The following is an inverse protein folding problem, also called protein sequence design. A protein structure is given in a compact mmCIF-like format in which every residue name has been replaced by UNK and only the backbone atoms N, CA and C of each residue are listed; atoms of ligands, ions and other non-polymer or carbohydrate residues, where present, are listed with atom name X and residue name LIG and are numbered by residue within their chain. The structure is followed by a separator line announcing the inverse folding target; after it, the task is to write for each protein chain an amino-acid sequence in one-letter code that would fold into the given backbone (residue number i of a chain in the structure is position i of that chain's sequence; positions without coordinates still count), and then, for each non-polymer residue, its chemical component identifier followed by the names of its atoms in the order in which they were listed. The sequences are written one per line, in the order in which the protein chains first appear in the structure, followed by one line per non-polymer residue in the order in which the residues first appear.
data_IF_812426428600
#
_entry.id   IF_812426428600
#
_cell.length_a   1.000
_cell.length_b   1.000
_cell.length_c   1.000
_cell.angle_alpha   90.00
_cell.angle_beta   90.00
_cell.angle_gamma   90.00
#
_symmetry.space_group_name_H-M   'P 1'
#
loop_
_entity.id
_entity.type
_entity.pdbx_description
1 polymer ?
#
# COMPACT_ATOMS: atom_id res chain seq x y z
N UNK A 1 33.09 26.74 -9.78
CA UNK A 1 32.04 25.73 -10.23
C UNK A 1 30.49 26.26 -9.21
N UNK A 2 29.93 26.95 -10.21
CA UNK A 2 28.50 27.00 -9.06
C UNK A 2 27.76 25.64 -9.11
N UNK A 3 27.39 24.84 -8.07
CA UNK A 3 26.19 24.28 -7.56
C UNK A 3 25.23 24.56 -7.71
N UNK A 4 24.68 24.51 -8.68
CA UNK A 4 23.02 25.04 -9.28
C UNK A 4 22.32 23.97 -8.57
N UNK A 5 21.43 24.61 -6.97
CA UNK A 5 20.35 23.76 -6.21
C UNK A 5 19.06 23.00 -6.98
N UNK A 6 19.39 21.80 -7.53
CA UNK A 6 18.16 21.12 -8.10
C UNK A 6 17.15 21.47 -7.17
N UNK A 7 15.87 21.48 -7.77
CA UNK A 7 14.95 22.15 -7.47
C UNK A 7 14.33 20.66 -6.99
N UNK A 8 13.48 21.12 -5.37
CA UNK A 8 13.15 20.31 -4.79
C UNK A 8 11.37 19.46 -5.66
N UNK A 9 11.82 17.90 -5.55
CA UNK A 9 10.56 17.18 -5.96
C UNK A 9 9.22 17.60 -5.68
N UNK A 10 8.73 18.11 -6.14
CA UNK A 10 6.99 18.06 -5.90
C UNK A 10 5.98 17.18 -5.97
N UNK A 11 5.56 16.33 -4.77
CA UNK A 11 4.90 15.30 -4.92
C UNK A 11 3.74 15.09 -5.68
N UNK A 12 3.21 14.87 -7.28
CA UNK A 12 1.86 14.70 -7.47
C UNK A 12 0.92 14.87 -6.63
N UNK A 13 -0.69 15.16 -6.69
CA UNK A 13 -1.75 14.78 -5.91
C UNK A 13 -1.84 13.15 -5.68
N UNK A 14 -1.50 12.52 -6.77
CA UNK A 14 -1.89 11.17 -6.51
C UNK A 14 -1.20 10.51 -5.26
N UNK A 15 0.14 10.94 -5.53
CA UNK A 15 1.37 10.18 -4.45
C UNK A 15 1.04 11.27 -3.35
N UNK A 16 0.43 12.17 -3.45
CA UNK A 16 0.41 13.25 -1.97
C UNK A 16 -0.57 12.11 -1.03
N UNK A 17 -1.58 11.79 -1.26
CA UNK A 17 -2.83 11.08 -0.67
C UNK A 17 -2.19 9.42 0.07
N UNK A 18 -0.95 8.87 -0.58
CA UNK A 18 -0.28 7.69 -0.09
C UNK A 18 0.20 8.29 0.90
N UNK A 19 0.64 9.73 0.73
CA UNK A 19 1.52 10.11 1.71
C UNK A 19 0.93 10.50 3.03
N UNK A 20 -0.30 10.39 3.62
CA UNK A 20 -1.02 10.22 4.27
C UNK A 20 -0.95 8.86 4.97
N UNK A 21 -0.52 7.74 4.85
CA UNK A 21 0.01 6.59 5.41
C UNK A 21 1.63 6.71 5.85
N UNK A 22 2.30 7.68 6.02
CA UNK A 22 3.47 7.92 6.47
C UNK A 22 3.21 7.89 8.53
N UNK A 23 4.49 6.45 8.56
CA UNK A 23 4.33 6.29 10.35
C UNK A 23 4.60 5.18 10.40
N UNK A 24 3.68 4.98 11.34
CA UNK A 24 3.85 3.26 12.27
C UNK A 24 2.40 3.18 12.09
N UNK A 25 1.61 1.96 12.40
CA UNK A 25 0.62 1.45 12.13
C UNK A 25 0.85 0.20 12.66
N UNK A 26 -0.40 0.19 13.80
CA UNK A 26 -0.89 -1.07 14.46
C UNK A 26 -2.05 -1.65 13.38
N UNK A 27 -2.30 -2.44 13.07
CA UNK A 27 -2.86 -3.24 11.78
C UNK A 27 -3.50 -4.84 12.50
N UNK A 28 -5.05 -4.66 13.28
CA UNK A 28 -5.99 -5.54 13.03
C UNK A 28 -7.03 -5.70 11.97
N UNK A 29 -7.37 -6.51 11.38
CA UNK A 29 -8.15 -7.38 10.47
C UNK A 29 -7.49 -8.87 9.95
N UNK A 30 -8.48 -9.09 8.89
CA UNK A 30 -8.22 -10.47 8.21
C UNK A 30 -8.16 -10.89 7.10
N UNK A 31 -7.46 -11.55 6.59
CA UNK A 31 -7.62 -12.73 5.32
C UNK A 31 -7.63 -13.38 5.19
N UNK A 32 -9.22 -13.64 4.15
CA UNK A 32 -9.82 -14.78 3.92
C UNK A 32 -10.89 -15.33 5.46
N UNK A 33 -11.19 -14.13 6.05
CA UNK A 33 -12.08 -14.37 7.29
C UNK A 33 -11.28 -15.01 8.27
N UNK A 34 -9.25 -15.08 8.17
CA UNK A 34 -8.78 -15.35 9.05
C UNK A 34 -8.18 -14.65 10.07
N UNK A 35 -8.31 -14.21 10.96
CA UNK A 35 -7.23 -13.35 11.97
C UNK A 35 -6.27 -12.95 11.55
N UNK A 36 -5.48 -11.85 10.91
CA UNK A 36 -4.04 -11.13 10.81
C UNK A 36 -4.14 -10.21 10.91
N UNK A 37 -3.70 -10.21 12.62
CA UNK A 37 -2.56 -9.08 13.46
C UNK A 37 -1.47 -8.84 12.79
N UNK A 38 -1.34 -7.30 11.73
CA UNK A 38 0.08 -7.33 11.76
C UNK A 38 0.59 -5.54 12.29
N UNK A 39 1.93 -5.30 11.85
CA UNK A 39 2.15 -3.91 11.53
C UNK A 39 2.38 -3.34 10.61
N UNK A 40 2.29 -2.05 10.03
CA UNK A 40 2.87 -1.54 9.09
C UNK A 40 3.79 -0.37 9.15
N UNK A 41 4.67 0.30 8.36
CA UNK A 41 5.11 1.19 8.43
C UNK A 41 4.70 2.13 6.91
N UNK A 42 4.68 3.13 6.66
CA UNK A 42 4.72 4.27 5.48
C UNK A 42 6.14 5.09 5.88
N UNK A 43 6.75 5.01 4.21
CA UNK A 43 8.26 5.64 4.50
C UNK A 43 7.99 6.36 2.78
N UNK A 44 8.78 7.37 3.04
CA UNK A 44 9.66 7.89 1.63
C UNK A 44 10.77 7.84 1.52
N UNK A 45 11.29 7.58 -0.17
CA UNK A 45 11.81 6.94 -0.77
C UNK A 45 12.74 8.14 -1.76
N UNK A 46 13.87 8.17 -2.06
CA UNK A 46 14.84 8.68 -3.04
C UNK A 46 14.04 10.65 -3.15
N UNK A 47 14.35 11.21 -2.38
CA UNK A 47 13.65 12.66 -2.12
C UNK A 47 12.03 12.61 -2.91
N UNK A 48 11.78 11.93 -2.29
CA UNK A 48 9.92 11.83 -2.06
C UNK A 48 9.10 11.53 -3.19
N UNK A 49 9.91 10.89 -4.09
CA UNK A 49 9.83 10.24 -5.28
C UNK A 49 8.99 9.14 -5.61
N UNK A 50 9.08 8.39 -4.42
CA UNK A 50 8.78 6.98 -4.44
C UNK A 50 7.92 6.84 -2.24
N UNK A 51 6.99 6.50 -2.41
CA UNK A 51 6.90 5.96 -0.97
C UNK A 51 6.10 4.51 -0.64
N UNK A 52 7.04 4.15 -0.08
CA UNK A 52 6.71 2.58 0.29
C UNK A 52 6.23 2.01 1.56
N UNK A 53 4.63 1.42 1.89
CA UNK A 53 4.27 0.64 2.86
C UNK A 53 4.80 -0.56 3.38
N UNK A 54 5.47 -1.27 4.51
CA UNK A 54 5.65 -2.44 4.91
C UNK A 54 4.85 -2.84 5.62
N UNK A 55 4.54 -3.77 5.16
CA UNK A 55 3.30 -4.58 6.35
C UNK A 55 3.80 -5.86 6.63
N UNK A 56 3.96 -6.65 7.98
CA UNK A 56 4.58 -7.85 8.85
C UNK A 56 3.13 -8.04 9.91
N UNK A 57 3.12 -9.42 9.40
CA UNK A 57 2.15 -10.36 10.26
C UNK A 57 3.25 -10.70 11.68
N UNK A 58 1.76 -10.29 12.24
CA UNK A 58 2.49 -10.73 14.28
C UNK A 58 2.20 -12.26 14.17
N UNK A 59 1.67 -12.74 13.39
CA UNK A 59 0.80 -14.14 14.03
C UNK A 59 1.69 -15.41 13.63
N UNK A 60 0.99 -16.21 14.10
CA UNK A 60 1.91 -17.65 13.65
C UNK A 60 2.44 -18.08 12.11
N UNK A 61 1.87 -17.42 11.05
CA UNK A 61 1.71 -17.29 9.55
C UNK A 61 2.34 -15.97 9.51
N UNK A 62 4.04 -15.98 9.21
CA UNK A 62 4.72 -14.81 8.84
C UNK A 62 4.67 -14.47 7.45
N UNK A 63 3.52 -13.44 7.32
CA UNK A 63 3.57 -12.79 5.94
C UNK A 63 3.95 -11.46 6.20
N UNK A 64 5.02 -11.17 4.83
CA UNK A 64 5.57 -9.83 5.08
C UNK A 64 5.30 -9.20 3.43
N UNK A 65 4.63 -8.26 3.29
CA UNK A 65 4.81 -7.33 2.52
C UNK A 65 5.23 -5.88 2.14
N UNK A 66 5.74 -5.38 0.79
CA UNK A 66 6.52 -4.08 0.76
C UNK A 66 5.54 -3.38 -0.47
N UNK A 67 4.94 -2.70 -0.47
CA UNK A 67 4.02 -1.89 -0.82
C UNK A 67 4.73 -0.45 -1.67
N UNK A 68 5.49 -0.41 -2.79
CA UNK A 68 6.15 0.95 -3.44
C UNK A 68 5.17 1.22 -4.30
N UNK A 69 5.20 2.66 -3.90
CA UNK A 69 4.19 3.70 -4.81
C UNK A 69 5.04 4.76 -5.58
N UNK A 70 4.57 4.90 -6.66
CA UNK A 70 5.02 6.33 -7.49
C UNK A 70 4.16 6.82 -8.62
N UNK A 71 4.33 8.26 -8.51
CA UNK A 71 3.96 9.01 -9.44
C UNK A 71 4.66 9.18 -11.10
N UNK A 72 4.04 9.26 -12.19
CA UNK A 72 4.08 9.57 -13.60
C UNK A 72 3.78 10.73 -14.34
N UNK A 73 3.84 11.39 -15.03
CA UNK A 73 3.40 12.56 -15.55
C UNK A 73 2.05 12.67 -15.42
N UNK A 74 1.11 11.84 -15.03
CA UNK A 74 -0.37 12.47 -15.06
C UNK A 74 -0.57 12.07 -13.32
N UNK A 75 -1.04 13.48 -13.02
CA UNK A 75 -0.64 14.22 -12.03
C UNK A 75 -1.82 13.26 -10.39
N UNK A 76 -2.93 12.49 -11.18
CA UNK A 76 -3.97 11.36 -10.77
C UNK A 76 -3.87 10.07 -10.31
N UNK A 77 -2.81 9.61 -11.46
CA UNK A 77 -2.41 8.17 -11.53
C UNK A 77 -1.17 8.01 -10.64
N UNK A 78 -1.63 6.76 -9.76
CA UNK A 78 -0.60 6.24 -8.89
C UNK A 78 -0.17 4.85 -9.28
N UNK A 79 1.64 4.85 -9.69
CA UNK A 79 1.48 3.64 -10.29
C UNK A 79 2.31 2.59 -8.73
N UNK A 80 2.29 1.34 -8.50
CA UNK A 80 2.70 0.91 -7.81
C UNK A 80 3.49 -0.57 -7.82
N UNK A 81 4.53 -0.86 -7.22
CA UNK A 81 4.84 -2.60 -7.09
C UNK A 81 4.58 -3.27 -6.09
N UNK A 82 3.98 -4.21 -5.80
CA UNK A 82 3.78 -5.09 -4.31
C UNK A 82 4.86 -6.15 -4.41
N UNK A 83 5.60 -5.81 -3.32
CA UNK A 83 5.91 -7.66 -3.54
C UNK A 83 5.67 -7.63 -2.15
N UNK A 84 5.64 -8.86 -1.90
CA UNK A 84 5.96 -9.84 -0.77
C UNK A 84 6.62 -11.26 -0.38
N UNK A 85 6.01 -12.42 0.53
CA UNK A 85 7.04 -13.31 0.76
C UNK A 85 7.04 -14.62 0.11
N UNK A 86 5.65 -14.15 -0.75
CA UNK A 86 5.53 -15.03 -1.89
C UNK A 86 6.55 -15.35 -3.10
N UNK A 87 6.87 -14.21 -3.48
CA UNK A 87 8.69 -13.84 -3.85
C UNK A 87 7.85 -13.51 -5.42
N UNK A 88 9.00 -12.93 -6.12
CA UNK A 88 8.99 -11.84 -7.40
C UNK A 88 8.49 -12.88 -8.85
N UNK A 89 8.38 -13.89 -8.77
CA UNK A 89 7.74 -14.57 -10.24
C UNK A 89 5.98 -14.67 -10.10
N UNK A 90 5.41 -14.42 -8.76
CA UNK A 90 4.12 -14.51 -9.04
C UNK A 90 3.39 -12.85 -9.62
N UNK A 91 3.34 -13.13 -10.74
CA UNK A 91 2.15 -12.21 -11.72
C UNK A 91 1.15 -11.38 -11.35
N UNK A 92 0.96 -10.35 -11.54
CA UNK A 92 2.12 -9.32 -11.48
C UNK A 92 1.79 -8.43 -10.30
N UNK A 93 3.11 -8.02 -10.12
CA UNK A 93 3.18 -6.97 -9.01
C UNK A 93 3.03 -5.43 -9.30
N UNK A 94 2.43 -5.60 -10.71
CA UNK A 94 2.50 -3.83 -11.04
C UNK A 94 1.07 -3.31 -11.06
N UNK A 95 0.62 -2.39 -10.48
CA UNK A 95 -0.60 -1.79 -10.26
C UNK A 95 -0.85 -0.66 -10.66
N UNK A 96 -1.93 -0.31 -11.03
CA UNK A 96 -2.18 1.56 -11.25
C UNK A 96 -3.67 2.18 -10.80
N UNK A 97 -3.59 2.80 -9.71
CA UNK A 97 -3.90 3.23 -9.17
C UNK A 97 -4.45 4.60 -9.69
N UNK A 98 -5.73 5.37 -8.74
CA UNK A 98 -6.35 6.51 -8.77
C UNK A 98 -6.76 7.06 -7.31
N UNK A 99 -7.21 8.30 -7.67
CA UNK A 99 -7.74 9.02 -6.26
C UNK A 99 -9.51 8.50 -6.44
N UNK A 100 -9.51 8.35 -5.02
CA UNK A 100 -11.22 8.46 -4.57
C UNK A 100 -11.31 8.96 -3.48
N UNK A 101 -12.24 9.50 -3.44
CA UNK A 101 -13.01 10.86 -2.77
C UNK A 101 -12.31 10.26 -1.08
N UNK A 102 -12.43 9.53 -0.44
CA UNK A 102 -11.86 9.34 0.88
C UNK A 102 -10.58 8.93 1.13
N UNK A 103 -9.87 8.78 -0.14
CA UNK A 103 -8.95 7.98 -0.39
C UNK A 103 -7.70 7.47 -2.05
N UNK A 104 -7.87 6.34 -2.00
CA UNK A 104 -7.05 5.87 -3.37
C UNK A 104 -7.66 3.94 -3.32
N UNK A 105 -7.19 3.77 -4.63
CA UNK A 105 -7.40 2.98 -5.00
C UNK A 105 -6.09 2.29 -6.14
N UNK A 106 -5.81 0.87 -5.75
CA UNK A 106 -4.84 0.45 -6.46
C UNK A 106 -5.24 -1.21 -7.09
N UNK A 107 -5.26 -1.45 -8.59
CA UNK A 107 -5.56 -2.40 -9.14
C UNK A 107 -4.89 -3.54 -9.72
N UNK A 108 -4.68 -4.13 -9.59
CA UNK A 108 -4.09 -5.47 -9.42
C UNK A 108 -4.36 -6.87 -10.41
N UNK A 109 -4.08 -7.32 -11.43
CA UNK A 109 -5.09 -7.75 -12.26
C UNK A 109 -4.18 -9.33 -12.97
N UNK A 110 -4.41 -10.22 -12.27
CA UNK A 110 -3.75 -11.55 -12.51
C UNK A 110 -4.39 -12.24 -13.97
N UNK A 111 -4.35 -13.36 -14.19
CA UNK A 111 -4.39 -14.14 -15.22
C UNK A 111 -6.36 -14.44 -15.02
N UNK A 112 -6.22 -14.65 -13.83
CA UNK A 112 -8.23 -15.00 -13.65
C UNK A 112 -8.98 -14.48 -12.47
N UNK A 113 -8.21 -13.45 -12.37
CA UNK A 113 -8.68 -12.36 -11.14
C UNK A 113 -8.02 -10.76 -11.40
N UNK A 114 -8.71 -9.63 -10.74
CA UNK A 114 -8.40 -8.45 -10.32
C UNK A 114 -8.63 -8.17 -8.91
N UNK A 115 -7.54 -7.92 -8.39
CA UNK A 115 -7.43 -7.53 -6.69
C UNK A 115 -7.07 -6.12 -6.72
N UNK A 116 -8.75 -5.74 -6.06
CA UNK A 116 -8.55 -4.26 -5.92
C UNK A 116 -8.06 -3.52 -4.69
N UNK A 117 -7.44 -3.27 -4.18
CA UNK A 117 -7.04 -2.67 -3.09
C UNK A 117 -6.80 -1.13 -2.75
N UNK A 118 -8.42 -1.22 -1.76
CA UNK A 118 -8.50 0.25 -1.21
C UNK A 118 -8.18 0.47 -0.35
N UNK A 119 -7.87 2.11 -0.12
CA UNK A 119 -7.18 2.66 1.31
C UNK A 119 -8.06 4.00 1.08
N UNK A 120 -8.88 3.85 2.33
CA UNK A 120 -10.15 4.96 3.29
C UNK A 120 -9.27 5.08 4.28
N UNK A 121 -9.74 6.93 4.17
CA UNK A 121 -9.48 7.41 5.80
C UNK A 121 -10.56 6.77 6.49
N UNK A 122 -10.16 6.61 7.94
CA UNK A 122 -11.33 6.19 8.82
C UNK A 122 -10.77 6.51 9.98
N UNK A 123 -11.36 7.97 10.46
CA UNK A 123 -10.71 8.79 11.88
C UNK A 123 -9.76 8.91 11.39
N UNK A 124 -8.31 9.10 12.60
CA UNK A 124 -7.19 8.87 12.70
C UNK A 124 -6.34 7.98 11.66
N UNK A 125 -7.08 7.14 11.62
CA UNK A 125 -6.20 6.09 10.46
C UNK A 125 -7.19 5.85 9.30
N UNK A 126 -6.28 4.34 9.10
CA UNK A 126 -7.09 4.08 7.20
C UNK A 126 -7.90 2.56 7.72
N UNK A 127 -8.84 2.61 6.50
CA UNK A 127 -9.24 1.01 6.40
C UNK A 127 -8.89 0.86 5.02
N UNK A 128 -7.97 -0.57 4.88
CA UNK A 128 -7.23 -1.29 4.06
C UNK A 128 -8.17 -2.60 3.69
N UNK A 129 -8.94 -2.33 2.63
CA UNK A 129 -9.74 -3.59 1.88
C UNK A 129 -9.10 -3.68 0.81
N UNK A 130 -8.67 -5.36 0.34
CA UNK A 130 -8.56 -6.24 -0.65
C UNK A 130 -10.19 -6.40 -1.16
N UNK A 131 -10.68 -5.96 -2.48
CA UNK A 131 -11.52 -7.33 -2.82
C UNK A 131 -11.37 -8.11 -4.13
N UNK A 132 -11.46 -9.32 -4.34
CA UNK A 132 -10.87 -10.14 -5.05
C UNK A 132 -11.98 -9.88 -6.15
N UNK A 133 -11.71 -9.79 -7.37
CA UNK A 133 -12.62 -9.87 -8.61
C UNK A 133 -12.53 -10.75 -9.68
N UNK A 134 -12.65 -12.09 -9.64
CA UNK A 134 -12.48 -13.66 -10.41
C UNK A 134 -13.31 -13.71 -11.54
N UNK A 135 -12.51 -14.33 -12.43
CA UNK A 135 -13.30 -13.95 -13.34
C UNK A 135 -15.02 -14.81 -13.43
N UNK A 136 -15.82 -14.32 -13.70
CA UNK A 136 -16.89 -14.93 -13.73
C UNK A 136 -17.66 -15.57 -12.08
N UNK A 137 -17.09 -15.01 -11.20
CA UNK A 137 -17.67 -14.87 -9.63
C UNK A 137 -18.42 -13.17 -9.71
N UNK A 138 -19.24 -12.95 -8.49
CA UNK A 138 -19.38 -11.71 -7.63
C UNK A 138 -17.91 -11.82 -7.28
N UNK A 139 -17.80 -10.37 -6.56
CA UNK A 139 -16.49 -9.71 -6.20
C UNK A 139 -16.38 -10.45 -4.27
N UNK A 140 -16.00 -10.34 -4.05
CA UNK A 140 -15.28 -11.14 -2.60
C UNK A 140 -14.28 -10.34 -1.71
N UNK A 141 -14.62 -10.04 -0.56
CA UNK A 141 -13.81 -9.67 0.41
C UNK A 141 -12.60 -11.01 0.51
N UNK A 142 -10.97 -9.92 -0.05
CA UNK A 142 -10.12 -11.08 0.12
C UNK A 142 -9.18 -10.89 1.27
N UNK A 143 -9.23 -9.53 1.93
CA UNK A 143 -8.95 -9.06 2.74
C UNK A 143 -9.55 -7.47 3.83
N UNK A 144 -9.49 -7.16 4.74
CA UNK A 144 -9.86 -6.27 5.41
C UNK A 144 -9.27 -5.53 6.87
N UNK A 145 -8.09 -4.49 7.09
CA UNK A 145 -7.36 -4.28 7.39
C UNK A 145 -8.15 -3.06 8.12
N UNK A 146 -7.68 -2.79 9.24
CA UNK A 146 -7.81 -1.10 10.62
C UNK A 146 -6.53 -0.92 10.75
N UNK A 147 -6.09 0.12 10.04
CA UNK A 147 -4.73 0.83 10.28
C UNK A 147 -5.22 1.66 11.38
N UNK A 148 -4.42 1.75 12.65
CA UNK A 148 -4.46 2.74 13.71
C UNK A 148 -3.02 3.05 14.00
N UNK A 149 -2.82 4.45 13.84
CA UNK A 149 -1.79 5.08 14.50
C UNK A 149 -1.11 4.45 15.48
N UNK A 150 0.27 4.20 15.44
CA UNK A 150 1.32 3.98 16.08
C UNK A 150 2.27 4.23 16.58
N UNK A 151 3.16 4.28 17.84
CA UNK A 151 4.51 5.22 17.84
C UNK A 151 5.32 3.75 16.53
N UNK A 152 6.08 3.95 16.58
CA UNK A 152 7.68 3.12 15.51
C UNK A 152 8.02 2.52 16.45
N UNK A 153 8.47 3.24 17.63
CA UNK A 153 9.67 2.22 18.59
C UNK A 153 9.03 0.63 18.86
N UNK A 154 10.48 0.00 18.64
CA UNK A 154 9.84 -0.93 18.89
C UNK A 154 9.77 -1.91 17.56
N UNK A 155 8.89 -1.28 16.72
CA UNK A 155 8.74 -2.37 15.32
C UNK A 155 10.00 -2.52 14.53
N UNK A 156 9.76 -3.68 14.47
CA UNK A 156 10.79 -4.35 13.33
C UNK A 156 10.37 -4.35 11.67
N UNK A 157 10.80 -4.19 11.23
CA UNK A 157 10.20 -4.44 9.39
C UNK A 157 11.85 -5.07 8.88
N UNK A 158 11.81 -6.26 8.42
CA UNK A 158 13.13 -6.39 7.41
C UNK A 158 12.72 -6.69 6.34
N UNK A 159 13.49 -5.08 5.95
CA UNK A 159 13.71 -4.78 4.21
C UNK A 159 15.67 -4.04 4.28
#
# INVERSE_FOLDING_TARGET
MLMLATPAYTVPPGLAVVGGLQGCWQVSGQVQGKASPSIARGQWHLGRRYFTLHLRATGADPYEAAITYGAGAQPRAIGSVFLDSFGGLYEPSLGLGALERRGFVQRYRFADATYLNRFSRAGTGWRWTITEQAKGKPPSVFADYDLRPAPCRGMQFDY
#
